data_IF_645615044797
#
_entry.id   IF_645615044797
#
_cell.length_a   1.000
_cell.length_b   1.000
_cell.length_c   1.000
_cell.angle_alpha   90.00
_cell.angle_beta   90.00
_cell.angle_gamma   90.00
#
_symmetry.space_group_name_H-M   'P 1'
#
loop_
_entity.id
_entity.type
_entity.pdbx_description
1 polymer ?
#
# COMPACT_ATOMS: atom_id res chain seq x y z
N UNK A 1 -21.19 -6.11 19.06
CA UNK A 1 -21.31 -6.99 17.39
C UNK A 1 -20.80 -8.28 17.18
N UNK A 2 -21.73 -8.71 16.25
CA UNK A 2 -21.59 -9.95 15.95
C UNK A 2 -19.77 -10.23 15.36
N UNK A 3 -19.59 -11.40 16.13
CA UNK A 3 -17.87 -11.87 16.01
C UNK A 3 -17.43 -12.45 14.56
N UNK A 4 -18.34 -13.11 14.19
CA UNK A 4 -19.05 -13.68 12.54
C UNK A 4 -17.83 -13.19 12.03
N UNK A 5 -17.13 -11.78 11.73
CA UNK A 5 -16.28 -11.75 10.52
C UNK A 5 -15.43 -11.54 10.80
N UNK A 6 -14.84 -11.06 12.07
CA UNK A 6 -13.57 -11.45 12.51
C UNK A 6 -13.61 -13.11 12.73
N UNK A 7 -13.94 -13.86 13.32
CA UNK A 7 -13.64 -15.43 13.20
C UNK A 7 -13.47 -15.85 11.68
N UNK A 8 -13.93 -15.51 10.72
CA UNK A 8 -13.78 -15.80 9.07
C UNK A 8 -12.45 -15.27 8.63
N UNK A 9 -11.91 -13.90 9.12
CA UNK A 9 -10.72 -13.51 8.94
C UNK A 9 -9.72 -14.25 9.47
N UNK A 10 -9.77 -14.73 10.63
CA UNK A 10 -9.38 -15.62 11.76
C UNK A 10 -8.59 -16.82 11.06
N UNK A 11 -10.03 -17.35 10.56
CA UNK A 11 -9.49 -18.60 9.58
C UNK A 11 -9.66 -18.29 8.14
N UNK A 12 -8.93 -17.00 7.81
CA UNK A 12 -8.30 -17.18 6.38
C UNK A 12 -7.05 -17.12 6.08
N UNK A 13 -6.53 -16.48 4.94
CA UNK A 13 -5.06 -16.65 5.06
C UNK A 13 -4.12 -15.55 5.51
N UNK A 14 -3.30 -16.60 5.89
CA UNK A 14 -1.83 -15.50 7.07
C UNK A 14 -1.89 -14.14 6.41
N UNK A 15 -1.64 -13.72 5.39
CA UNK A 15 -1.63 -12.07 4.55
C UNK A 15 -2.86 -11.25 5.73
N UNK A 16 -3.70 -12.30 6.07
CA UNK A 16 -4.81 -11.29 6.35
C UNK A 16 -4.88 -11.51 7.74
N UNK A 17 -4.71 -12.46 8.83
CA UNK A 17 -4.75 -13.33 10.29
C UNK A 17 -3.98 -12.24 11.27
N UNK A 18 -2.70 -11.97 10.59
CA UNK A 18 -1.74 -11.25 11.43
C UNK A 18 -1.92 -9.81 11.87
N UNK A 19 -2.44 -9.40 10.49
CA UNK A 19 -3.19 -7.84 10.84
C UNK A 19 -4.63 -7.91 11.33
N UNK A 20 -5.19 -8.54 11.64
CA UNK A 20 -6.38 -9.01 12.12
C UNK A 20 -5.98 -9.00 13.84
N UNK A 21 -4.70 -9.76 14.22
CA UNK A 21 -4.20 -9.87 15.26
C UNK A 21 -3.55 -8.82 15.89
N UNK A 22 -3.28 -8.26 15.02
CA UNK A 22 -2.64 -6.97 15.50
C UNK A 22 -3.51 -5.91 15.57
N UNK A 23 -4.05 -5.34 14.65
CA UNK A 23 -4.69 -4.17 14.62
C UNK A 23 -6.49 -4.30 15.00
N UNK A 24 -6.64 -5.36 15.14
CA UNK A 24 -8.23 -5.51 15.68
C UNK A 24 -8.58 -6.39 17.14
N UNK A 25 -7.16 -7.11 17.46
CA UNK A 25 -6.97 -7.69 18.51
C UNK A 25 -6.44 -7.45 19.32
N UNK A 26 -5.37 -6.43 19.11
CA UNK A 26 -3.76 -6.08 19.98
C UNK A 26 -3.39 -7.06 20.58
N UNK A 27 -2.71 -8.24 19.60
CA UNK A 27 -2.40 -9.02 20.36
C UNK A 27 -0.70 -8.77 20.36
N UNK A 28 0.04 -9.88 21.60
CA UNK A 28 1.01 -9.27 21.68
C UNK A 28 2.23 -9.69 20.46
N UNK A 29 3.28 -8.95 20.13
CA UNK A 29 3.48 -8.77 18.73
C UNK A 29 4.54 -10.25 18.85
N UNK A 30 5.27 -11.10 19.81
CA UNK A 30 5.59 -12.17 19.43
C UNK A 30 5.00 -13.13 18.84
N UNK A 31 3.27 -13.22 19.10
CA UNK A 31 2.53 -13.83 18.35
C UNK A 31 1.91 -13.18 17.01
N UNK A 32 2.21 -11.94 16.42
CA UNK A 32 1.97 -10.65 15.36
C UNK A 32 3.01 -11.52 14.43
N UNK A 33 3.85 -11.51 15.25
CA UNK A 33 5.14 -11.84 14.47
C UNK A 33 5.65 -13.66 13.91
N UNK A 34 4.74 -14.15 14.61
CA UNK A 34 5.00 -15.66 14.45
C UNK A 34 3.69 -15.95 13.53
N UNK A 35 2.24 -15.31 13.23
CA UNK A 35 1.61 -15.06 12.40
C UNK A 35 1.82 -14.50 11.00
N UNK A 36 2.87 -13.77 10.76
CA UNK A 36 3.14 -12.90 9.68
C UNK A 36 4.46 -13.53 9.24
N UNK A 37 5.19 -14.34 9.83
CA UNK A 37 6.30 -15.03 9.19
C UNK A 37 5.38 -16.31 8.88
N UNK A 38 4.28 -16.82 8.75
CA UNK A 38 3.75 -17.56 7.71
C UNK A 38 3.51 -17.64 6.35
N UNK A 39 3.38 -16.28 6.34
CA UNK A 39 2.88 -15.09 4.83
C UNK A 39 4.27 -15.94 3.74
N UNK A 40 5.79 -15.98 4.40
CA UNK A 40 6.21 -16.16 3.73
C UNK A 40 6.45 -17.92 3.03
N UNK A 41 5.62 -18.90 3.61
CA UNK A 41 5.45 -20.24 3.13
C UNK A 41 4.29 -20.83 3.14
N UNK A 42 2.94 -19.99 3.22
CA UNK A 42 1.70 -20.35 3.63
C UNK A 42 0.75 -19.41 2.66
N UNK A 43 0.33 -19.84 1.34
CA UNK A 43 -1.36 -19.13 1.14
C UNK A 43 -0.46 -18.30 0.11
N UNK A 44 -1.40 -17.18 -0.01
CA UNK A 44 -0.93 -16.03 -1.12
C UNK A 44 0.72 -15.76 -1.23
N UNK A 45 1.16 -15.66 -0.24
CA UNK A 45 2.38 -14.69 0.14
C UNK A 45 3.44 -15.93 -0.38
N UNK A 46 3.33 -17.19 -0.29
CA UNK A 46 4.33 -17.97 -0.58
C UNK A 46 3.89 -18.22 -2.21
N UNK A 47 2.64 -17.72 -2.43
CA UNK A 47 2.05 -18.20 -4.02
C UNK A 47 2.90 -17.23 -5.18
N UNK A 48 2.75 -15.97 -4.25
CA UNK A 48 3.44 -14.60 -5.03
C UNK A 48 5.14 -15.09 -4.59
N UNK A 49 5.72 -15.47 -4.05
CA UNK A 49 7.25 -15.63 -3.87
C UNK A 49 7.34 -16.59 -4.62
N UNK A 50 6.48 -18.07 -4.87
CA UNK A 50 7.16 -18.99 -5.82
C UNK A 50 6.96 -18.24 -7.69
N UNK A 51 6.43 -16.79 -7.97
CA UNK A 51 6.13 -16.11 -9.01
C UNK A 51 7.96 -15.11 -9.10
N UNK A 52 8.67 -15.61 -8.50
CA UNK A 52 9.50 -14.96 -8.83
C UNK A 52 10.78 -15.24 -9.45
N UNK A 53 11.14 -14.26 -10.39
CA UNK A 53 12.75 -14.85 -11.51
C UNK A 53 13.29 -15.37 -10.46
N UNK A 54 14.19 -16.05 -11.99
CA UNK A 54 16.20 -16.35 -10.74
C UNK A 54 16.24 -15.21 -10.24
N UNK A 55 16.46 -14.05 -10.29
CA UNK A 55 16.84 -12.74 -10.23
C UNK A 55 16.39 -12.69 -8.97
N UNK A 56 15.20 -13.07 -8.42
CA UNK A 56 14.90 -12.36 -6.83
C UNK A 56 13.67 -11.47 -7.59
N UNK A 57 12.97 -11.13 -8.79
CA UNK A 57 12.07 -9.86 -9.06
C UNK A 57 11.03 -10.48 -9.68
N UNK A 58 9.96 -9.64 -10.05
CA UNK A 58 8.95 -9.82 -10.41
C UNK A 58 8.50 -9.53 -12.10
N UNK A 59 8.06 -9.78 -12.69
CA UNK A 59 8.15 -9.48 -14.04
C UNK A 59 7.32 -8.39 -14.61
N UNK A 60 6.32 -8.11 -13.50
CA UNK A 60 5.72 -6.88 -13.08
C UNK A 60 6.31 -5.76 -12.95
N UNK A 61 7.24 -5.72 -12.18
CA UNK A 61 8.21 -4.94 -11.71
C UNK A 61 9.19 -4.62 -12.81
N UNK A 62 9.53 -5.39 -13.52
CA UNK A 62 10.98 -5.40 -14.41
C UNK A 62 9.69 -4.58 -15.85
N UNK A 63 8.59 -4.74 -16.26
CA UNK A 63 7.55 -4.41 -17.33
C UNK A 63 7.55 -3.05 -16.96
N UNK A 64 7.44 -2.88 -15.45
CA UNK A 64 6.76 -0.85 -14.89
C UNK A 64 8.02 -0.32 -15.77
N UNK A 65 9.30 -1.16 -14.81
CA UNK A 65 10.94 -0.17 -14.85
C UNK A 65 11.15 -0.02 -16.35
N UNK A 66 10.93 -1.02 -17.53
CA UNK A 66 11.66 -0.61 -18.75
C UNK A 66 10.48 0.19 -19.34
N UNK A 67 9.63 0.26 -18.81
CA UNK A 67 8.49 1.54 -19.64
C UNK A 67 8.26 2.55 -19.52
N UNK A 68 9.31 3.21 -18.32
CA UNK A 68 9.56 4.40 -17.46
C UNK A 68 10.18 5.27 -18.79
N UNK A 69 9.40 6.56 -18.50
CA UNK A 69 10.22 7.32 -19.12
C UNK A 69 11.28 7.99 -18.66
N UNK A 70 12.21 8.12 -19.06
CA UNK A 70 13.95 8.54 -18.19
C UNK A 70 14.64 9.59 -18.63
N UNK A 71 15.09 10.41 -17.54
CA UNK A 71 15.53 11.71 -17.67
C UNK A 71 16.55 11.84 -16.66
N UNK A 72 17.63 11.83 -17.18
CA UNK A 72 19.62 11.77 -16.26
C UNK A 72 19.47 11.29 -15.26
N UNK A 73 18.72 9.82 -15.16
CA UNK A 73 18.50 9.03 -13.94
C UNK A 73 17.52 9.29 -13.50
N UNK A 74 16.53 10.79 -13.28
CA UNK A 74 15.10 10.59 -13.27
C UNK A 74 14.21 9.71 -13.87
N UNK A 75 12.66 9.38 -13.24
CA UNK A 75 11.79 8.58 -14.15
C UNK A 75 10.34 9.18 -14.03
N UNK A 76 9.47 8.57 -14.89
CA UNK A 76 8.20 8.47 -15.11
C UNK A 76 7.54 7.42 -15.68
N UNK A 77 6.37 7.50 -15.08
CA UNK A 77 5.47 6.15 -15.50
C UNK A 77 4.41 7.26 -16.59
N UNK A 78 4.23 8.63 -16.33
CA UNK A 78 3.04 9.40 -17.27
C UNK A 78 3.77 9.58 -18.38
N UNK A 79 3.34 9.42 -19.53
CA UNK A 79 3.70 9.66 -20.64
C UNK A 79 3.55 11.52 -21.27
N UNK A 80 2.99 12.39 -20.54
CA UNK A 80 2.13 13.26 -20.55
C UNK A 80 3.29 14.71 -20.17
N UNK A 81 4.45 13.94 -18.75
CA UNK A 81 5.32 15.02 -17.89
C UNK A 81 6.87 14.62 -18.95
N UNK A 82 6.88 16.04 -18.86
CA UNK A 82 8.11 16.52 -19.20
C UNK A 82 9.26 16.85 -18.62
N UNK A 83 8.91 16.30 -17.19
CA UNK A 83 10.02 16.49 -16.21
C UNK A 83 9.87 15.30 -14.49
N UNK A 84 10.46 14.56 -14.42
CA UNK A 84 9.71 13.70 -13.29
C UNK A 84 9.83 14.90 -12.05
N UNK A 85 8.77 14.41 -11.59
CA UNK A 85 8.90 15.01 -9.63
C UNK A 85 9.12 14.13 -8.80
N UNK A 86 9.89 14.14 -7.85
CA UNK A 86 10.39 13.42 -6.85
C UNK A 86 9.75 12.28 -6.37
N UNK A 87 8.37 12.44 -6.08
CA UNK A 87 7.81 11.61 -5.26
C UNK A 87 6.79 11.34 -6.10
N UNK A 88 6.79 11.33 -7.26
CA UNK A 88 6.41 9.84 -8.60
C UNK A 88 7.69 9.19 -9.23
N UNK A 89 8.55 9.32 -8.88
CA UNK A 89 9.77 9.04 -9.38
C UNK A 89 9.83 8.23 -8.16
N UNK A 90 9.90 8.44 -6.76
CA UNK A 90 10.15 7.83 -5.86
C UNK A 90 9.45 6.32 -5.66
N UNK A 91 7.87 6.32 -6.32
CA UNK A 91 7.05 5.12 -6.27
C UNK A 91 7.73 3.55 -6.95
N UNK A 92 7.86 4.07 -8.19
CA UNK A 92 8.93 3.06 -9.47
C UNK A 92 10.11 2.53 -8.51
N UNK A 93 10.72 3.10 -8.24
CA UNK A 93 12.20 2.99 -7.36
C UNK A 93 12.11 2.39 -6.05
N UNK A 94 10.65 2.68 -5.33
CA UNK A 94 10.85 1.83 -4.00
C UNK A 94 10.16 0.56 -4.21
N UNK A 95 9.35 0.97 -5.58
CA UNK A 95 8.69 -1.12 -5.91
C UNK A 95 10.15 -1.38 -6.53
N UNK A 96 10.87 -1.21 -7.17
CA UNK A 96 12.23 -1.78 -7.62
C UNK A 96 12.78 -2.46 -6.79
N UNK A 97 12.88 -1.74 -5.67
CA UNK A 97 13.90 -1.82 -4.32
C UNK A 97 13.30 -2.95 -3.71
N UNK A 98 12.33 -3.01 -3.43
CA UNK A 98 11.38 -3.97 -2.29
C UNK A 98 11.23 -4.96 -2.65
N UNK A 99 11.36 -5.02 -4.79
CA UNK A 99 10.54 -6.20 -5.07
C UNK A 99 12.54 -7.14 -5.88
N UNK A 100 13.52 -6.02 -5.02
CA UNK A 100 14.96 -6.72 -5.29
C UNK A 100 15.36 -6.66 -7.33
N UNK A 101 14.55 -5.77 -8.01
CA UNK A 101 14.73 -5.69 -9.23
C UNK A 101 16.38 -5.58 -9.06
N UNK A 102 17.28 -6.20 -9.83
CA UNK A 102 18.93 -6.09 -10.05
C UNK A 102 18.71 -5.50 -11.49
N UNK A 103 19.07 -4.10 -11.88
CA UNK A 103 19.37 -3.52 -12.87
C UNK A 103 19.92 -2.18 -12.64
N UNK A 104 21.35 -2.63 -12.82
CA UNK A 104 21.98 -0.87 -12.52
C UNK A 104 21.52 0.53 -13.05
N UNK A 105 20.95 0.69 -13.81
CA UNK A 105 19.55 1.91 -13.93
C UNK A 105 18.90 2.10 -12.78
N UNK A 106 18.53 1.23 -11.50
CA UNK A 106 17.96 1.66 -10.13
C UNK A 106 18.95 2.38 -9.67
N UNK A 107 20.22 1.95 -9.03
CA UNK A 107 21.17 2.49 -8.65
C UNK A 107 21.44 4.15 -9.20
N UNK A 108 21.46 4.02 -10.46
CA UNK A 108 21.07 6.22 -11.10
C UNK A 108 20.40 6.30 -10.50
N UNK A 109 18.59 6.16 -10.94
CA UNK A 109 17.67 6.61 -10.15
C UNK A 109 17.73 6.96 -8.61
N UNK A 110 18.25 5.96 -7.97
CA UNK A 110 18.37 6.43 -6.73
C UNK A 110 19.63 7.34 -6.43
N UNK A 111 20.42 7.19 -6.93
CA UNK A 111 21.68 8.60 -6.93
C UNK A 111 21.08 9.71 -7.28
N UNK A 112 20.19 9.67 -8.68
CA UNK A 112 19.51 10.72 -9.06
C UNK A 112 18.08 11.34 -8.01
N UNK A 113 17.48 10.42 -7.22
CA UNK A 113 16.77 11.12 -6.49
C UNK A 113 17.28 11.30 -4.97
N UNK A 114 18.54 11.21 -4.54
CA UNK A 114 19.30 11.59 -3.34
C UNK A 114 19.74 12.52 -4.08
N UNK A 115 20.32 12.86 -4.92
CA UNK A 115 20.89 14.61 -5.61
C UNK A 115 19.68 15.49 -5.68
N UNK A 116 18.69 15.32 -5.65
CA UNK A 116 17.17 15.84 -5.42
C UNK A 116 17.05 16.52 -3.95
N UNK A 117 18.39 15.81 -3.07
CA UNK A 117 17.87 16.23 -1.75
C UNK A 117 17.99 17.93 -1.65
N UNK A 118 16.91 18.44 -0.36
CA UNK A 118 17.27 19.71 0.25
C UNK A 118 17.99 20.29 0.60
N UNK A 119 18.56 21.24 1.09
CA UNK A 119 19.61 21.76 1.87
C UNK A 119 18.71 21.17 3.28
N UNK A 120 17.38 21.33 3.45
CA UNK A 120 16.91 21.10 5.00
C UNK A 120 16.79 19.16 5.51
N UNK A 121 17.06 18.98 4.33
CA UNK A 121 17.40 17.23 4.49
C UNK A 121 16.10 16.42 3.47
N UNK A 122 15.25 17.31 3.09
CA UNK A 122 13.47 17.09 2.57
C UNK A 122 13.76 16.51 0.83
N UNK A 123 12.61 16.46 0.82
CA UNK A 123 12.16 15.98 -0.79
C UNK A 123 11.05 16.99 -1.16
N UNK A 124 10.86 17.78 -2.48
CA UNK A 124 9.31 18.51 -2.33
C UNK A 124 9.09 18.83 -3.49
N UNK A 125 8.52 17.88 -4.12
CA UNK A 125 7.73 17.98 -5.85
C UNK A 125 7.23 19.62 -6.20
N UNK A 126 7.33 20.83 -5.50
CA UNK A 126 7.08 21.42 -5.33
C UNK A 126 8.17 22.92 -6.02
N UNK A 127 9.44 21.99 -5.97
CA UNK A 127 10.70 22.51 -6.27
C UNK A 127 10.36 22.80 -7.90
N UNK A 128 10.32 22.35 -8.60
CA UNK A 128 10.13 21.80 -9.87
C UNK A 128 8.72 22.79 -10.63
N UNK A 129 7.39 22.53 -9.69
CA UNK A 129 6.34 22.82 -10.25
C UNK A 129 6.14 24.81 -9.57
N UNK A 130 7.05 25.24 -9.13
CA UNK A 130 7.13 26.16 -8.23
C UNK A 130 8.35 26.97 -7.35
N UNK A 131 9.21 26.37 -7.38
CA UNK A 131 10.58 26.56 -6.96
C UNK A 131 10.46 26.92 -5.39
N UNK A 132 10.07 26.10 -4.46
CA UNK A 132 9.91 25.83 -3.55
C UNK A 132 11.45 25.04 -2.76
N UNK A 133 12.07 25.95 -2.13
CA UNK A 133 13.35 25.40 -1.05
C UNK A 133 12.83 24.59 0.55
N UNK A 134 12.21 24.16 0.56
CA UNK A 134 11.39 23.38 1.67
C UNK A 134 11.20 22.14 1.33
N UNK A 135 11.34 21.30 2.24
CA UNK A 135 11.10 19.53 2.16
C UNK A 135 9.93 19.52 2.80
N UNK A 136 9.13 18.40 2.05
CA UNK A 136 7.57 18.28 2.43
C UNK A 136 7.13 17.05 3.38
N UNK A 137 7.83 17.37 4.71
CA UNK A 137 7.14 16.26 5.61
C UNK A 137 5.75 17.15 6.38
N UNK A 138 5.82 18.45 6.21
CA UNK A 138 4.82 18.87 6.98
C UNK A 138 3.53 19.29 6.26
N UNK A 139 3.39 18.98 4.92
CA UNK A 139 2.17 18.11 4.02
C UNK A 139 2.04 16.85 4.20
N UNK A 140 2.45 16.43 4.14
CA UNK A 140 2.16 14.50 4.75
C UNK A 140 1.57 14.74 5.93
N UNK A 141 2.16 15.18 7.28
CA UNK A 141 1.36 15.38 8.45
C UNK A 141 0.23 16.25 8.68
N UNK A 142 0.04 17.52 7.87
CA UNK A 142 -0.72 18.22 7.70
C UNK A 142 -1.87 17.82 7.11
N UNK A 143 -2.23 16.83 5.39
CA UNK A 143 -3.07 16.18 5.52
C UNK A 143 -3.17 14.98 6.02
N UNK A 144 -2.43 14.29 6.89
CA UNK A 144 -2.74 12.99 7.52
C UNK A 144 -3.45 13.36 8.57
N UNK A 145 -3.23 14.79 9.36
CA UNK A 145 -4.05 15.18 10.97
C UNK A 145 -5.23 15.18 10.17
N UNK A 146 -5.34 16.79 9.22
CA UNK A 146 -6.33 16.89 8.48
C UNK A 146 -7.46 15.48 8.34
N UNK A 147 -6.94 14.90 7.29
CA UNK A 147 -8.09 13.61 7.12
C UNK A 147 -8.16 13.01 8.63
N UNK A 148 -7.15 12.77 9.51
CA UNK A 148 -7.52 12.56 11.19
C UNK A 148 -8.94 13.03 11.51
N UNK A 149 -8.97 14.05 11.40
CA UNK A 149 -9.89 15.09 12.32
C UNK A 149 -10.99 15.93 11.65
N UNK A 150 -11.27 15.22 10.36
CA UNK A 150 -12.39 16.01 9.36
C UNK A 150 -13.97 15.10 9.60
N UNK A 151 -14.90 15.92 9.66
CA UNK A 151 -16.42 15.82 9.72
C UNK A 151 -16.83 15.69 8.22
N UNK A 152 -15.83 15.69 7.53
CA UNK A 152 -16.06 15.48 5.68
C UNK A 152 -16.34 13.95 5.67
N UNK A 153 -15.67 13.27 6.22
CA UNK A 153 -15.26 12.02 6.26
C UNK A 153 -16.65 10.95 6.75
N UNK A 154 -17.85 11.89 7.48
CA UNK A 154 -18.69 11.32 8.07
C UNK A 154 -19.54 10.72 7.03
N UNK A 155 -19.97 10.84 5.69
CA UNK A 155 -20.50 10.66 4.60
C UNK A 155 -20.12 9.83 3.95
N UNK A 156 -18.77 9.35 3.65
CA UNK A 156 -17.91 8.53 3.41
C UNK A 156 -17.86 7.21 4.30
N UNK A 157 -18.01 7.35 5.30
CA UNK A 157 -18.12 5.82 6.61
C UNK A 157 -19.36 5.64 6.62
N UNK A 158 -20.28 6.52 6.48
CA UNK A 158 -22.05 5.58 6.06
C UNK A 158 -22.25 5.31 4.86
N UNK A 159 -21.56 5.48 4.15
CA UNK A 159 -21.35 4.78 2.48
C UNK A 159 -20.33 3.14 2.93
N UNK A 160 -19.48 3.07 3.68
CA UNK A 160 -18.85 1.90 4.02
C UNK A 160 -19.76 1.57 4.97
N UNK A 161 -20.47 1.45 6.01
CA UNK A 161 -21.67 1.12 6.88
C UNK A 161 -22.84 0.49 6.07
N UNK A 162 -23.16 1.36 5.29
CA UNK A 162 -24.26 0.84 3.90
C UNK A 162 -23.92 -0.37 3.66
N UNK A 163 -22.84 -0.31 2.95
CA UNK A 163 -21.87 -1.66 1.80
C UNK A 163 -21.29 -2.90 3.25
N UNK A 164 -21.98 -2.95 4.27
CA UNK A 164 -22.07 -4.28 5.14
C UNK A 164 -23.23 -4.75 4.92
N UNK A 165 -22.48 -6.13 4.35
CA UNK A 165 -23.55 -7.45 4.07
C UNK A 165 -24.50 -7.42 5.73
N UNK A 166 -25.29 -8.42 5.90
CA UNK A 166 -26.17 -9.15 7.25
C UNK A 166 -25.43 -9.49 7.82
N UNK A 167 -24.27 -10.75 7.50
CA UNK A 167 -23.36 -11.39 7.97
C UNK A 167 -21.91 -10.91 8.65
N UNK A 168 -21.96 -9.56 8.49
CA UNK A 168 -21.00 -8.24 8.93
C UNK A 168 -19.63 -8.65 7.80
N UNK A 169 -20.08 -8.30 6.75
CA UNK A 169 -18.81 -8.94 5.53
C UNK A 169 -18.80 -7.73 4.55
N UNK A 170 -17.84 -7.29 3.89
CA UNK A 170 -18.07 -6.49 2.90
C UNK A 170 -17.87 -7.34 1.22
N UNK A 171 -18.29 -6.85 0.13
CA UNK A 171 -18.46 -6.99 -0.78
C UNK A 171 -16.80 -7.16 -1.15
N UNK A 172 -16.31 -7.98 -2.16
CA UNK A 172 -15.15 -8.15 -3.39
C UNK A 172 -15.68 -7.29 -4.32
N UNK A 173 -14.51 -6.48 -5.01
CA UNK A 173 -14.96 -5.20 -5.99
C UNK A 173 -14.41 -6.32 -7.37
N UNK A 174 -15.18 -5.76 -8.33
CA UNK A 174 -14.70 -6.69 -9.88
C UNK A 174 -13.35 -5.99 -9.83
N UNK A 175 -12.93 -7.23 -10.44
CA UNK A 175 -11.02 -7.19 -10.63
C UNK A 175 -11.32 -6.63 -12.15
N UNK A 176 -10.03 -6.09 -12.12
CA UNK A 176 -9.88 -5.54 -13.32
C UNK A 176 -9.44 -6.35 -14.39
N UNK A 177 -9.96 -5.86 -15.62
CA UNK A 177 -9.42 -6.61 -16.96
C UNK A 177 -7.81 -6.88 -17.13
N UNK A 178 -7.55 -8.38 -17.11
CA UNK A 178 -6.10 -8.66 -17.20
C UNK A 178 -5.53 -9.63 -16.54
N UNK A 179 -4.21 -9.75 -16.96
CA UNK A 179 -3.02 -11.33 -16.13
C UNK A 179 -2.62 -10.73 -14.93
N UNK A 180 -3.37 -11.82 -13.67
CA UNK A 180 -2.82 -11.63 -12.11
C UNK A 180 -1.52 -12.77 -12.26
N UNK A 181 -0.26 -12.60 -11.29
CA UNK A 181 -0.30 -13.68 -10.93
C UNK A 181 -0.57 -14.48 -10.18
N UNK A 182 -1.60 -13.51 -9.10
CA UNK A 182 -1.98 -14.91 -7.84
C UNK A 182 -3.70 -14.23 -7.86
N UNK A 183 -4.84 -14.84 -8.11
CA UNK A 183 -5.93 -14.65 -7.61
C UNK A 183 -6.23 -14.74 -6.37
N UNK A 184 -6.13 -13.81 -5.35
CA UNK A 184 -6.27 -14.27 -3.73
C UNK A 184 -7.56 -14.78 -3.48
N UNK A 185 -8.55 -13.61 -4.11
CA UNK A 185 -9.85 -14.18 -3.40
C UNK A 185 -11.07 -14.98 -4.82
N UNK A 186 -11.36 -15.95 -4.45
CA UNK A 186 -12.50 -16.32 -5.08
C UNK A 186 -13.69 -15.03 -5.14
N UNK A 187 -14.32 -15.03 -5.69
CA UNK A 187 -15.72 -14.31 -6.18
C UNK A 187 -16.55 -14.59 -4.81
N UNK A 188 -17.70 -13.29 -3.93
CA UNK A 188 -17.87 -13.49 -3.01
C UNK A 188 -17.49 -12.64 -1.45
N UNK A 189 -17.91 -12.72 -0.75
CA UNK A 189 -17.69 -11.86 0.40
C UNK A 189 -16.08 -11.77 0.78
N UNK A 190 -15.31 -10.50 0.70
CA UNK A 190 -13.75 -10.28 0.38
C UNK A 190 -13.59 -10.55 2.11
N UNK A 191 -12.42 -11.53 2.17
CA UNK A 191 -11.61 -10.74 3.51
C UNK A 191 -10.68 -9.83 3.39
N UNK A 192 -10.44 -9.15 2.43
CA UNK A 192 -9.63 -7.71 2.55
C UNK A 192 -10.59 -6.92 2.25
N UNK A 193 -11.38 -6.26 1.90
CA UNK A 193 -12.62 -5.31 1.97
C UNK A 193 -13.26 -5.66 3.32
N UNK A 194 -13.28 -7.01 4.04
CA UNK A 194 -13.98 -6.66 5.18
C UNK A 194 -13.14 -6.01 6.73
N UNK A 195 -11.60 -6.48 6.58
CA UNK A 195 -10.60 -6.41 7.41
C UNK A 195 -10.42 -4.90 7.27
N UNK A 196 -10.08 -4.27 5.96
CA UNK A 196 -10.08 -3.06 5.59
C UNK A 196 -11.52 -1.91 6.31
N UNK A 197 -12.31 -2.76 6.13
CA UNK A 197 -13.50 -1.82 6.33
C UNK A 197 -13.48 -1.88 8.00
N UNK A 198 -13.28 -3.38 8.67
CA UNK A 198 -13.30 -3.06 9.88
C UNK A 198 -12.10 -2.46 10.67
N UNK A 199 -10.95 -1.95 10.23
CA UNK A 199 -10.00 -1.09 11.11
C UNK A 199 -10.19 0.02 10.64
N UNK A 200 -10.95 0.54 9.43
CA UNK A 200 -11.62 2.33 9.23
C UNK A 200 -12.65 2.57 10.12
N UNK A 201 -13.56 1.22 10.66
CA UNK A 201 -13.99 1.51 11.42
C UNK A 201 -14.51 1.78 12.90
N UNK A 202 -13.34 0.63 13.30
CA UNK A 202 -12.42 0.43 14.36
C UNK A 202 -11.55 2.10 14.64
N UNK A 203 -11.03 2.12 14.19
CA UNK A 203 -10.91 3.52 14.25
C UNK A 203 -11.65 4.91 13.95
N UNK A 204 -12.47 4.84 13.77
CA UNK A 204 -13.20 6.16 13.06
C UNK A 204 -14.43 6.10 14.35
N UNK A 205 -14.57 4.80 15.26
CA UNK A 205 -15.76 4.71 16.76
C UNK A 205 -14.28 5.09 17.46
N UNK A 206 -13.23 4.41 17.59
CA UNK A 206 -12.41 5.28 18.67
C UNK A 206 -12.00 6.52 18.72
N UNK A 207 -12.04 7.51 17.69
CA UNK A 207 -12.15 9.01 17.89
C UNK A 207 -13.17 9.95 18.60
N UNK A 208 -14.09 8.90 18.67
CA UNK A 208 -15.30 9.48 19.68
C UNK A 208 -15.58 9.22 20.88
N UNK A 209 -14.90 8.54 21.65
CA UNK A 209 -14.26 7.72 22.49
C UNK A 209 -13.63 8.96 23.43
N UNK A 210 -12.54 9.79 23.02
CA UNK A 210 -11.59 10.27 23.38
C UNK A 210 -12.14 12.20 23.16
#
# INVERSE_FOLDING_TARGET
MSTAPLDRLLTGDPSIRWQVTDDLLGLPRECVAAERASVATEGWGARLLAEQDPEGSWAGVRLHWERARRFDGGLTLAATVSEPGMCIAGMPIDLAVAFGLRDSRVDDAVEWLTAQQLADGGWNCLVIRRGSGHGSFHTSITVLEAMAADARLTEAIEEVRRAQRPDGTWPRHRPYPGRYWCTMEAPGPSRWSTLRALRVLAWWDGRERT
#
